data_IF_050377389182
#
_entry.id   IF_050377389182
#
_cell.length_a   1.000
_cell.length_b   1.000
_cell.length_c   1.000
_cell.angle_alpha   90.00
_cell.angle_beta   90.00
_cell.angle_gamma   90.00
#
_symmetry.space_group_name_H-M   'P 1'
#
loop_
_entity.id
_entity.type
_entity.pdbx_description
1 polymer ?
#
# COMPACT_ATOMS: atom_id res chain seq x y z
N UNK A 1 10.81 16.37 -54.08
CA UNK A 1 10.24 16.10 -53.29
C UNK A 1 10.50 15.66 -51.81
N UNK A 2 10.56 17.10 -50.81
CA UNK A 2 11.63 16.26 -49.61
C UNK A 2 10.68 15.06 -49.19
N UNK A 3 11.34 14.17 -48.59
CA UNK A 3 11.09 12.98 -47.52
C UNK A 3 11.07 13.60 -46.62
N UNK A 4 9.66 14.11 -45.77
CA UNK A 4 9.43 14.43 -44.07
C UNK A 4 10.35 12.73 -43.39
N UNK A 5 11.21 13.06 -42.81
CA UNK A 5 11.53 12.11 -41.73
C UNK A 5 10.91 12.54 -40.32
N UNK A 6 9.98 12.25 -40.32
CA UNK A 6 9.53 12.52 -39.00
C UNK A 6 10.20 11.54 -37.64
N UNK A 7 10.89 12.12 -37.19
CA UNK A 7 11.91 11.34 -35.83
C UNK A 7 10.56 10.82 -35.15
N UNK A 8 10.19 9.92 -34.78
CA UNK A 8 9.61 9.13 -33.34
C UNK A 8 10.47 9.57 -32.31
N UNK A 9 10.21 10.98 -31.94
CA UNK A 9 10.41 11.32 -30.54
C UNK A 9 10.14 9.87 -29.89
N UNK A 10 11.20 9.91 -28.83
CA UNK A 10 11.39 8.57 -27.83
C UNK A 10 10.34 8.91 -27.01
N UNK A 11 8.62 8.16 -27.02
CA UNK A 11 8.17 8.70 -25.80
C UNK A 11 9.08 8.93 -24.45
N UNK A 12 8.75 9.93 -23.76
CA UNK A 12 8.85 10.13 -22.15
C UNK A 12 8.87 8.76 -21.25
N UNK A 13 9.59 8.26 -20.55
CA UNK A 13 8.90 7.20 -19.85
C UNK A 13 8.06 7.79 -18.42
N UNK A 14 7.01 7.22 -18.86
CA UNK A 14 5.78 8.02 -17.64
C UNK A 14 6.47 7.91 -15.80
N UNK A 15 5.76 8.51 -15.52
CA UNK A 15 6.36 8.58 -13.72
C UNK A 15 5.17 8.21 -13.27
N UNK A 16 5.25 7.71 -11.88
CA UNK A 16 3.98 7.45 -11.13
C UNK A 16 4.19 7.53 -9.93
N UNK A 17 2.97 7.87 -8.79
CA UNK A 17 3.23 8.17 -7.48
C UNK A 17 3.39 6.78 -7.06
N UNK A 18 4.19 6.65 -5.85
CA UNK A 18 4.18 5.81 -4.76
C UNK A 18 2.43 5.68 -3.87
N UNK A 19 2.27 4.67 -3.94
CA UNK A 19 0.57 4.45 -4.10
C UNK A 19 0.30 4.72 -2.20
N UNK A 20 1.22 4.69 -1.50
CA UNK A 20 1.41 4.86 0.14
C UNK A 20 1.66 6.03 0.61
N UNK A 21 2.60 6.91 -0.15
CA UNK A 21 2.95 8.04 0.12
C UNK A 21 2.96 9.66 -1.13
N UNK A 22 2.74 9.09 -1.89
CA UNK A 22 2.56 9.98 -3.23
C UNK A 22 4.13 10.25 -3.86
N UNK A 23 4.78 9.64 -3.49
CA UNK A 23 6.27 10.71 -3.74
C UNK A 23 6.86 9.59 -5.55
N UNK A 24 7.12 10.54 -6.09
CA UNK A 24 7.55 10.72 -7.97
C UNK A 24 8.04 9.41 -7.83
N UNK A 25 8.21 8.37 -8.46
CA UNK A 25 8.77 7.10 -9.22
C UNK A 25 9.09 7.30 -10.77
N UNK A 26 10.43 7.03 -10.84
CA UNK A 26 10.61 6.86 -12.67
C UNK A 26 10.30 5.98 -13.01
N UNK A 27 10.64 5.41 -14.22
CA UNK A 27 9.99 3.71 -14.74
C UNK A 27 11.42 3.23 -14.10
N UNK A 28 11.12 2.23 -14.05
CA UNK A 28 11.70 0.87 -13.19
C UNK A 28 12.02 1.16 -11.77
N UNK A 29 11.27 2.27 -11.08
CA UNK A 29 11.53 2.23 -9.69
C UNK A 29 10.31 1.74 -8.90
N UNK A 30 10.59 1.56 -7.60
CA UNK A 30 9.63 1.03 -6.59
C UNK A 30 9.35 -0.60 -6.84
N UNK A 31 8.77 -1.41 -5.75
CA UNK A 31 8.32 -2.44 -5.85
C UNK A 31 6.41 -3.08 -5.66
N UNK A 32 6.05 -3.50 -6.18
CA UNK A 32 5.08 -4.60 -6.68
C UNK A 32 4.31 -5.50 -5.78
N UNK A 33 3.28 -4.65 -4.95
CA UNK A 33 2.81 -5.38 -3.76
C UNK A 33 1.83 -6.05 -4.06
N UNK A 34 1.08 -6.87 -3.63
CA UNK A 34 -0.39 -7.16 -3.27
C UNK A 34 -1.14 -6.99 -2.06
N UNK A 35 -2.57 -6.75 -2.18
CA UNK A 35 -3.20 -5.77 -0.55
C UNK A 35 -2.94 -7.22 0.43
N UNK A 36 -3.09 -7.97 -0.08
CA UNK A 36 -1.97 -9.51 1.03
C UNK A 36 -0.93 -9.09 1.69
N UNK A 37 0.15 -8.87 1.08
CA UNK A 37 1.19 -8.46 1.48
C UNK A 37 1.36 -6.82 2.49
N UNK A 38 0.74 -6.25 1.51
CA UNK A 38 0.64 -4.56 2.65
C UNK A 38 -0.22 -4.87 3.78
N UNK A 39 -1.20 -5.74 3.79
CA UNK A 39 -2.32 -5.37 5.47
C UNK A 39 -1.16 -6.81 6.16
N UNK A 40 -0.28 -7.91 5.66
CA UNK A 40 0.21 -8.59 6.57
C UNK A 40 1.66 -7.60 7.45
N UNK A 41 1.25 -6.50 7.80
CA UNK A 41 2.68 -5.61 8.45
C UNK A 41 2.28 -4.94 9.38
N UNK A 42 2.78 -5.46 10.41
CA UNK A 42 2.02 -4.56 12.10
C UNK A 42 2.49 -3.22 12.13
N UNK A 43 3.81 -2.76 11.68
CA UNK A 43 4.83 -1.71 11.27
C UNK A 43 3.99 -0.88 10.97
N UNK A 44 3.16 -1.49 9.39
CA UNK A 44 2.80 -0.52 8.36
C UNK A 44 1.58 -0.14 8.98
N UNK A 45 0.72 -0.83 10.25
CA UNK A 45 -0.87 -0.56 10.79
C UNK A 45 -0.23 0.62 11.80
N UNK A 46 0.46 0.11 12.48
CA UNK A 46 0.65 1.27 14.18
C UNK A 46 1.45 2.49 13.42
N UNK A 47 2.19 2.26 12.23
CA UNK A 47 2.65 3.80 11.81
C UNK A 47 1.41 4.71 11.36
N UNK A 48 0.19 3.75 10.31
CA UNK A 48 -0.76 3.99 9.49
C UNK A 48 -1.98 4.76 10.29
N UNK A 49 -1.63 3.74 11.43
CA UNK A 49 -2.53 4.60 12.07
C UNK A 49 -2.39 5.73 13.15
N UNK A 50 -1.01 5.88 13.63
CA UNK A 50 -0.86 7.37 13.77
C UNK A 50 0.00 8.54 13.39
N UNK A 51 -0.03 8.67 11.70
CA UNK A 51 0.08 9.05 10.50
C UNK A 51 -1.14 11.03 11.25
N UNK A 52 -0.89 11.91 10.83
CA UNK A 52 -1.42 12.63 10.78
C UNK A 52 -2.78 12.87 10.71
N UNK A 53 -3.63 12.10 9.64
CA UNK A 53 -4.29 12.18 8.91
C UNK A 53 -5.52 11.26 9.62
N UNK A 54 -4.67 10.08 10.13
CA UNK A 54 -5.40 9.18 10.74
C UNK A 54 -5.43 9.18 12.08
N UNK A 55 -4.66 9.76 13.35
CA UNK A 55 -4.22 9.90 14.81
C UNK A 55 -6.12 10.17 15.63
N UNK A 56 -6.59 11.37 15.28
CA UNK A 56 -7.63 11.47 15.82
C UNK A 56 -8.78 10.78 15.79
N UNK A 57 -8.75 9.52 15.10
CA UNK A 57 -9.81 8.26 14.50
C UNK A 57 -9.28 7.38 15.39
N UNK A 58 -8.08 7.16 16.03
CA UNK A 58 -7.06 6.81 16.65
C UNK A 58 -7.52 6.68 18.07
N UNK A 59 -7.08 8.51 18.24
CA UNK A 59 -7.25 8.67 19.97
C UNK A 59 -9.00 8.29 20.35
N UNK A 60 -9.64 8.78 19.60
CA UNK A 60 -11.28 8.75 19.73
C UNK A 60 -11.54 7.31 19.91
N UNK A 61 -10.90 6.21 19.19
CA UNK A 61 -11.08 5.01 19.47
C UNK A 61 -10.74 4.15 20.87
N UNK A 62 -8.95 4.93 20.89
CA UNK A 62 -8.62 4.30 22.40
C UNK A 62 -8.59 5.13 23.60
N UNK A 63 -8.86 6.33 23.57
CA UNK A 63 -8.98 7.27 24.83
C UNK A 63 -10.62 7.41 24.73
N UNK A 64 -11.36 7.66 24.19
CA UNK A 64 -12.98 7.95 24.16
C UNK A 64 -13.73 6.52 23.56
N UNK A 65 -13.47 5.47 23.78
CA UNK A 65 -14.39 4.16 22.88
C UNK A 65 -15.06 4.74 22.30
N UNK A 66 -14.76 5.57 21.33
CA UNK A 66 -15.71 6.28 20.32
C UNK A 66 -16.40 5.23 19.53
N UNK A 67 -16.89 4.81 18.57
CA UNK A 67 -17.34 3.74 17.32
C UNK A 67 -17.33 4.20 16.23
N UNK A 68 -17.43 6.24 16.01
CA UNK A 68 -17.06 6.59 15.09
C UNK A 68 -15.70 6.85 14.67
N UNK A 69 -14.84 6.53 16.03
CA UNK A 69 -13.43 6.32 15.66
C UNK A 69 -13.11 4.61 15.23
N UNK A 70 -13.73 4.09 15.76
CA UNK A 70 -13.82 2.56 15.25
C UNK A 70 -13.72 2.04 14.08
N UNK A 71 -15.26 3.30 13.38
CA UNK A 71 -15.97 2.83 12.01
C UNK A 71 -14.92 3.12 11.06
N UNK A 72 -14.00 4.52 11.18
CA UNK A 72 -13.16 5.24 10.26
C UNK A 72 -11.83 4.28 10.26
N UNK A 73 -11.40 3.91 11.19
CA UNK A 73 -10.33 2.53 11.69
C UNK A 73 -10.46 1.71 10.44
N UNK A 74 -11.90 1.10 10.85
CA UNK A 74 -12.10 0.08 9.61
C UNK A 74 -12.69 0.11 8.16
N UNK A 75 -12.72 1.23 8.04
CA UNK A 75 -13.05 1.99 7.21
C UNK A 75 -11.33 2.23 5.72
N UNK A 76 -10.41 3.00 6.74
CA UNK A 76 -8.98 2.47 6.52
C UNK A 76 -8.35 1.23 6.13
N UNK A 77 -8.85 0.74 6.93
CA UNK A 77 -8.11 -1.27 6.70
C UNK A 77 -8.89 -1.43 5.18
N UNK A 78 -10.49 -1.37 5.44
CA UNK A 78 -10.85 -1.96 3.52
C UNK A 78 -10.11 -0.92 2.77
N UNK A 79 -9.80 0.15 2.40
CA UNK A 79 -9.02 0.77 1.68
C UNK A 79 -7.77 0.09 1.36
N UNK A 80 -7.08 -0.33 1.75
CA UNK A 80 -5.86 -1.38 1.85
C UNK A 80 -5.91 -2.60 1.31
N UNK A 81 -7.25 -3.01 1.83
CA UNK A 81 -7.35 -4.18 1.89
C UNK A 81 -8.24 -4.64 0.60
N UNK A 82 -8.80 -4.19 -0.16
CA UNK A 82 -10.17 -4.14 -0.95
C UNK A 82 -9.65 -4.18 -2.32
N UNK A 83 -8.04 -3.68 -2.58
CA UNK A 83 -7.67 -3.20 -3.71
C UNK A 83 -7.37 -4.43 -4.54
N UNK A 84 -8.20 -4.19 -5.64
CA UNK A 84 -7.79 -5.10 -7.05
C UNK A 84 -6.25 -5.09 -7.84
N UNK A 85 -5.86 -3.73 -7.92
CA UNK A 85 -4.55 -3.78 -8.16
C UNK A 85 -3.73 -3.75 -7.56
N UNK A 86 -2.41 -4.20 -8.25
CA UNK A 86 -1.13 -3.61 -7.00
C UNK A 86 -0.70 -2.80 -6.73
N UNK A 87 -0.01 -2.71 -5.27
CA UNK A 87 0.08 -1.30 -4.61
C UNK A 87 1.62 -1.14 -5.44
N UNK A 88 1.62 0.11 -6.23
CA UNK A 88 3.73 0.60 -6.49
C UNK A 88 4.06 1.17 -5.49
N UNK A 89 5.15 0.91 -4.38
CA UNK A 89 5.57 0.78 -2.78
C UNK A 89 6.92 1.72 -3.74
N UNK A 90 7.29 2.78 -3.23
CA UNK A 90 8.93 3.48 -3.19
C UNK A 90 10.04 2.65 -2.23
N UNK A 91 11.05 2.85 -2.12
CA UNK A 91 11.84 2.53 -1.16
C UNK A 91 11.38 3.04 0.29
N UNK A 92 11.27 4.45 0.33
CA UNK A 92 10.95 5.09 1.49
C UNK A 92 9.88 3.72 2.66
N UNK A 93 9.24 3.01 1.41
CA UNK A 93 8.27 2.80 2.33
C UNK A 93 8.03 1.04 2.34
N UNK A 94 8.56 0.99 1.52
CA UNK A 94 8.60 -1.27 1.19
C UNK A 94 9.73 -1.33 2.84
N UNK A 95 10.47 -0.94 3.46
CA UNK A 95 10.74 -1.38 4.71
C UNK A 95 9.73 -1.73 5.84
N UNK A 96 8.59 -1.46 5.76
CA UNK A 96 7.58 -1.72 6.31
C UNK A 96 7.19 -3.25 6.22
N UNK A 97 7.16 -3.69 5.32
CA UNK A 97 6.54 -5.19 4.81
C UNK A 97 8.07 -6.21 4.78
N UNK A 98 7.42 -7.34 5.14
CA UNK A 98 7.94 -8.56 5.60
C UNK A 98 7.94 -9.90 4.20
N UNK A 99 8.43 -9.16 2.73
CA UNK A 99 8.73 -9.24 1.68
C UNK A 99 9.82 -9.89 0.87
N UNK A 100 9.78 -10.56 0.23
CA UNK A 100 10.91 -10.66 -0.96
C UNK A 100 10.91 -9.38 -1.65
N UNK A 101 11.87 -9.03 -1.41
CA UNK A 101 12.22 -7.57 -2.05
C UNK A 101 12.94 -7.45 -3.94
N UNK A 102 13.34 -8.50 -3.55
CA UNK A 102 14.00 -8.77 -5.09
C UNK A 102 13.17 -8.80 -5.89
N UNK A 103 12.04 -9.90 -5.88
CA UNK A 103 11.29 -10.42 -6.33
C UNK A 103 9.96 -9.36 -6.83
N UNK A 104 9.97 -8.73 -5.58
CA UNK A 104 8.65 -7.53 -5.69
C UNK A 104 9.39 -6.48 -6.66
N UNK A 105 10.42 -6.48 -6.74
CA UNK A 105 11.61 -5.14 -7.83
C UNK A 105 11.25 -5.67 -9.04
N UNK A 106 11.10 -7.19 -9.02
CA UNK A 106 11.45 -7.78 -10.65
C UNK A 106 9.81 -7.10 -11.17
N UNK A 107 8.87 -7.79 -10.14
CA UNK A 107 7.32 -7.12 -10.84
C UNK A 107 6.79 -6.25 -11.38
N UNK A 108 7.55 -4.99 -10.18
CA UNK A 108 7.71 -3.83 -10.89
C UNK A 108 7.91 -3.23 -12.28
N UNK A 109 9.22 -3.83 -12.45
CA UNK A 109 9.82 -3.80 -13.66
C UNK A 109 9.56 -4.45 -14.25
N UNK A 110 8.18 -5.43 -14.70
CA UNK A 110 7.46 -6.32 -15.62
C UNK A 110 6.46 -5.48 -15.52
N UNK A 111 5.42 -4.61 -14.46
CA UNK A 111 4.62 -3.79 -14.73
C UNK A 111 4.93 -2.41 -15.06
N UNK A 112 6.11 -1.97 -15.14
CA UNK A 112 6.73 -0.71 -16.01
C UNK A 112 6.72 -1.17 -17.35
N UNK A 113 7.11 -1.89 -18.31
CA UNK A 113 7.19 -2.86 -19.23
C UNK A 113 6.12 -3.24 -19.72
N UNK A 114 4.96 -3.73 -19.04
CA UNK A 114 4.01 -3.79 -19.80
C UNK A 114 2.91 -2.48 -19.90
N UNK A 115 3.27 -1.69 -19.76
CA UNK A 115 2.81 -0.33 -20.02
C UNK A 115 1.46 -0.44 -18.25
N UNK A 116 1.89 -0.90 -17.54
CA UNK A 116 1.36 -1.18 -16.43
C UNK A 116 0.15 -2.20 -16.25
N UNK A 117 0.30 -3.01 -17.06
CA UNK A 117 -1.20 -4.34 -17.38
C UNK A 117 -0.60 -5.81 -16.67
N UNK A 118 0.85 -5.98 -16.24
CA UNK A 118 1.46 -6.95 -15.75
C UNK A 118 0.78 -7.32 -14.09
N UNK A 119 0.54 -8.02 -13.60
CA UNK A 119 0.07 -7.97 -12.14
C UNK A 119 1.01 -9.38 -11.41
N UNK A 120 1.05 -8.97 -9.83
CA UNK A 120 1.65 -10.38 -9.35
C UNK A 120 0.98 -11.05 -9.21
N UNK A 121 1.37 -12.81 -8.88
CA UNK A 121 0.78 -13.57 -8.29
C UNK A 121 -0.27 -13.25 -7.35
N UNK A 122 -1.54 -13.63 -7.12
CA UNK A 122 -2.37 -13.43 -5.72
C UNK A 122 -3.17 -11.84 -5.54
N UNK A 123 -2.71 -10.91 -7.17
CA UNK A 123 -3.45 -10.23 -6.91
C UNK A 123 -4.66 -10.12 -6.68
N UNK A 124 -5.57 -8.69 -5.85
CA UNK A 124 -6.24 -8.87 -5.56
C UNK A 124 -7.29 -8.04 -4.28
N UNK A 125 -8.88 -8.26 -4.04
CA UNK A 125 -8.92 -7.78 -2.40
C UNK A 125 -8.29 -8.80 -1.45
N UNK A 126 -7.74 -8.71 -0.44
CA UNK A 126 -6.75 -9.51 0.56
C UNK A 126 -8.01 -10.66 0.94
N UNK A 127 -8.98 -10.20 1.29
CA UNK A 127 -10.36 -11.61 1.54
C UNK A 127 -10.52 -12.54 0.75
N UNK A 128 -10.29 -12.31 -0.48
CA UNK A 128 -9.67 -13.43 -1.75
C UNK A 128 -8.91 -14.28 -2.12
N UNK A 129 -7.73 -13.41 -1.17
CA UNK A 129 -6.43 -13.96 -1.82
C UNK A 129 -5.78 -14.56 -0.51
N UNK A 130 -5.96 -14.30 0.84
CA UNK A 130 -5.58 -14.83 1.52
C UNK A 130 -6.53 -15.92 2.34
N UNK A 131 -5.92 -16.58 3.18
CA UNK A 131 -6.87 -17.22 4.71
C UNK A 131 -7.57 -16.85 5.14
N UNK A 132 -8.92 -17.22 5.19
CA UNK A 132 -9.91 -16.33 5.81
C UNK A 132 -9.77 -16.13 7.62
N UNK A 133 -8.84 -16.91 8.05
CA UNK A 133 -8.02 -17.03 9.85
C UNK A 133 -7.21 -15.79 9.72
N UNK A 134 -6.64 -15.63 8.67
CA UNK A 134 -5.55 -14.34 8.66
C UNK A 134 -5.84 -13.24 8.05
N UNK A 135 -7.24 -12.90 7.29
CA UNK A 135 -7.65 -12.23 7.07
C UNK A 135 -7.82 -11.30 7.83
N UNK A 136 -8.89 -12.11 9.34
CA UNK A 136 -9.59 -11.76 10.24
C UNK A 136 -8.52 -11.10 11.49
N UNK A 137 -7.81 -12.07 11.55
CA UNK A 137 -6.58 -12.14 12.36
C UNK A 137 -5.44 -10.03 12.17
N UNK A 138 -5.13 -9.61 10.79
CA UNK A 138 -4.60 -8.37 10.29
C UNK A 138 -6.15 -7.49 10.60
N UNK A 139 -7.21 -8.23 10.09
CA UNK A 139 -8.06 -6.59 10.67
C UNK A 139 -8.36 -6.31 11.43
N UNK A 140 -8.56 -7.39 12.53
CA UNK A 140 -8.63 -7.20 14.30
C UNK A 140 -7.42 -6.32 14.40
N UNK A 141 -5.90 -6.97 14.07
CA UNK A 141 -5.10 -5.94 14.62
C UNK A 141 -5.17 -4.42 14.18
N UNK A 142 -5.37 -4.71 12.91
CA UNK A 142 -5.31 -2.84 12.24
C UNK A 142 -6.19 -2.34 13.11
N UNK A 143 -7.84 -2.59 13.56
CA UNK A 143 -8.85 -1.63 13.95
C UNK A 143 -8.46 -1.86 15.19
N UNK A 144 -8.18 -2.62 15.74
CA UNK A 144 -8.17 -2.69 17.54
C UNK A 144 -7.07 -2.38 18.25
N UNK A 145 -5.83 -2.97 17.45
CA UNK A 145 -4.64 -2.75 18.19
C UNK A 145 -3.84 -1.87 18.09
N UNK A 146 -3.42 -1.65 16.67
CA UNK A 146 -2.53 -0.46 15.87
C UNK A 146 -2.53 0.54 16.12
N UNK A 147 -1.47 0.86 16.55
CA UNK A 147 -1.22 2.65 17.09
C UNK A 147 -1.39 2.98 18.68
N UNK A 148 -1.82 1.73 19.31
CA UNK A 148 -2.12 2.29 20.69
C UNK A 148 -0.82 2.40 21.43
N UNK A 149 -0.04 1.60 21.18
CA UNK A 149 1.17 1.53 22.04
C UNK A 149 1.97 2.98 21.96
N UNK A 150 2.12 3.27 20.52
CA UNK A 150 2.83 4.78 19.85
C UNK A 150 1.97 5.93 20.86
N UNK A 151 0.93 6.04 20.70
CA UNK A 151 -0.32 7.08 21.29
C UNK A 151 -0.16 6.80 22.67
N UNK A 152 -0.38 5.77 23.57
CA UNK A 152 0.45 5.72 24.91
C UNK A 152 1.98 6.53 25.10
N UNK A 153 2.28 6.82 24.31
CA UNK A 153 3.65 7.25 24.31
C UNK A 153 4.23 9.01 24.22
N UNK A 154 2.77 9.40 23.29
CA UNK A 154 2.65 10.48 22.83
C UNK A 154 1.59 11.39 23.63
N UNK A 155 0.85 11.09 24.57
CA UNK A 155 -0.14 11.52 25.14
C UNK A 155 0.58 10.93 26.79
#
# INVERSE_FOLDING_TARGET
MGLFSFGKKKKKKPARSCDLEGSLLEFGEGYLLTSSQIIKSKRFWDNKMVEPETLAYSKAHFEKNDEMGTKMRTMIFQKYSMQNKPWLVGDGQVNQFEIDKEKAREYAKLWWESEFTFAPPEVGPADSTMASDEYEQWKEYAIMKAGEEQLRKIG
#
